data_IF_230860485171
#
_entry.id   IF_230860485171
#
_cell.length_a   1.000
_cell.length_b   1.000
_cell.length_c   1.000
_cell.angle_alpha   90.00
_cell.angle_beta   90.00
_cell.angle_gamma   90.00
#
_symmetry.space_group_name_H-M   'P 1'
#
loop_
_entity.id
_entity.type
_entity.pdbx_description
1 polymer ?
#
# COMPACT_ATOMS: atom_id res chain seq x y z
N UNK A 1 -2.66 -39.58 -44.33
CA UNK A 1 -3.43 -39.09 -43.74
C UNK A 1 -2.63 -37.35 -43.82
N UNK A 2 -3.59 -36.87 -44.95
CA UNK A 2 -3.25 -35.49 -45.06
C UNK A 2 -3.74 -34.75 -43.54
N UNK A 3 -3.40 -33.83 -42.65
CA UNK A 3 -3.53 -33.15 -41.41
C UNK A 3 -4.30 -32.43 -41.84
N UNK A 4 -5.75 -32.26 -40.90
CA UNK A 4 -7.09 -32.05 -40.76
C UNK A 4 -6.34 -30.33 -40.73
N UNK A 5 -6.29 -29.41 -41.24
CA UNK A 5 -5.78 -27.87 -41.09
C UNK A 5 -7.04 -27.56 -40.62
N UNK A 6 -7.64 -27.57 -39.12
CA UNK A 6 -8.72 -27.00 -38.54
C UNK A 6 -8.83 -25.36 -38.98
N UNK A 7 -9.68 -24.51 -39.87
CA UNK A 7 -10.10 -23.13 -40.12
C UNK A 7 -10.74 -23.09 -38.81
N UNK A 8 -10.45 -22.43 -38.07
CA UNK A 8 -11.03 -21.42 -37.14
C UNK A 8 -11.31 -20.59 -37.59
N UNK A 9 -13.05 -20.47 -37.98
CA UNK A 9 -13.72 -19.45 -38.05
C UNK A 9 -14.29 -18.57 -37.35
N UNK A 10 -14.12 -17.34 -37.25
CA UNK A 10 -14.86 -16.60 -36.04
C UNK A 10 -15.61 -15.52 -36.59
N UNK A 11 -17.05 -16.15 -36.67
CA UNK A 11 -18.35 -14.90 -36.92
C UNK A 11 -18.14 -13.63 -35.94
N UNK A 12 -17.57 -12.57 -36.42
CA UNK A 12 -18.21 -11.07 -35.69
C UNK A 12 -19.15 -10.62 -36.19
N UNK A 13 -19.80 -10.75 -35.51
CA UNK A 13 -21.80 -9.85 -35.46
C UNK A 13 -21.47 -8.62 -35.82
N UNK A 14 -22.73 -7.98 -35.68
CA UNK A 14 -23.05 -6.44 -35.99
C UNK A 14 -22.44 -5.63 -34.75
N UNK A 15 -21.84 -4.73 -35.31
CA UNK A 15 -21.66 -3.79 -34.31
C UNK A 15 -22.65 -3.16 -33.59
N UNK A 16 -22.80 -3.43 -32.64
CA UNK A 16 -23.94 -2.79 -30.77
C UNK A 16 -22.94 -1.65 -30.45
N UNK A 17 -23.97 -0.36 -29.71
CA UNK A 17 -23.32 0.46 -29.34
C UNK A 17 -23.13 0.31 -27.43
N UNK A 18 -22.42 0.85 -26.81
CA UNK A 18 -22.46 0.29 -25.40
C UNK A 18 -23.91 0.73 -24.17
N UNK A 19 -23.97 -0.15 -23.51
CA UNK A 19 -25.23 0.71 -22.87
C UNK A 19 -24.82 1.95 -22.05
N UNK A 20 -25.87 2.91 -21.94
CA UNK A 20 -25.44 3.99 -21.16
C UNK A 20 -26.29 4.32 -20.07
N UNK A 21 -27.12 3.58 -20.20
CA UNK A 21 -28.29 3.75 -18.91
C UNK A 21 -27.93 3.15 -17.33
N UNK A 22 -27.95 3.55 -16.45
CA UNK A 22 -27.88 3.19 -15.21
C UNK A 22 -28.48 2.12 -14.94
N UNK A 23 -28.09 1.14 -14.35
CA UNK A 23 -27.98 -0.92 -14.03
C UNK A 23 -29.56 -0.93 -13.41
N UNK A 24 -29.65 0.19 -12.16
CA UNK A 24 -30.92 0.18 -12.12
C UNK A 24 -32.88 0.43 -13.34
N UNK A 25 -32.12 0.90 -13.97
CA UNK A 25 -33.10 0.95 -15.42
C UNK A 25 -33.55 -0.92 -15.93
N UNK A 26 -32.28 -1.74 -15.90
CA UNK A 26 -32.83 -3.11 -16.83
C UNK A 26 -33.38 -3.97 -15.93
N UNK A 27 -34.11 -4.64 -16.82
CA UNK A 27 -34.96 -5.88 -16.21
C UNK A 27 -34.17 -7.02 -16.44
N UNK A 28 -34.25 -7.86 -15.15
CA UNK A 28 -33.61 -9.03 -15.27
C UNK A 28 -34.09 -10.14 -15.98
N UNK A 29 -32.71 -11.15 -16.60
CA UNK A 29 -32.56 -11.97 -17.33
C UNK A 29 -31.96 -13.05 -17.00
N UNK A 30 -32.89 -14.84 -16.86
CA UNK A 30 -32.24 -15.61 -16.36
C UNK A 30 -31.34 -15.75 -17.54
N UNK A 31 -30.37 -17.28 -17.53
CA UNK A 31 -29.31 -17.74 -18.58
C UNK A 31 -30.59 -18.31 -19.22
N UNK A 32 -31.07 -19.72 -18.61
CA UNK A 32 -32.25 -20.17 -19.87
C UNK A 32 -32.78 -19.06 -20.54
N UNK A 33 -32.96 -18.27 -20.04
CA UNK A 33 -34.12 -17.08 -20.75
C UNK A 33 -33.36 -16.79 -22.21
N UNK A 34 -31.85 -16.84 -22.21
CA UNK A 34 -31.37 -16.20 -23.18
C UNK A 34 -31.43 -16.88 -24.79
N UNK A 35 -31.58 -16.55 -25.58
CA UNK A 35 -31.90 -17.16 -27.07
C UNK A 35 -30.49 -17.09 -28.07
N UNK A 36 -30.08 -17.64 -28.76
CA UNK A 36 -28.96 -17.95 -29.32
C UNK A 36 -29.15 -16.99 -30.50
N UNK A 37 -27.73 -16.41 -30.61
CA UNK A 37 -27.13 -15.26 -31.65
C UNK A 37 -28.18 -13.96 -31.45
N UNK A 38 -28.64 -14.08 -29.92
CA UNK A 38 -29.66 -12.06 -29.64
C UNK A 38 -28.76 -11.58 -28.63
N UNK A 39 -28.75 -10.34 -28.88
CA UNK A 39 -28.29 -9.34 -27.69
C UNK A 39 -29.84 -9.22 -27.08
N UNK A 40 -30.05 -9.29 -25.66
CA UNK A 40 -30.97 -8.87 -24.75
C UNK A 40 -31.28 -7.88 -24.43
N UNK A 41 -31.78 -7.07 -25.25
CA UNK A 41 -31.51 -5.16 -25.05
C UNK A 41 -32.52 -5.04 -23.81
N UNK A 42 -32.11 -4.00 -23.00
CA UNK A 42 -32.95 -4.08 -21.80
C UNK A 42 -32.75 -4.78 -20.91
N UNK A 43 -32.18 -5.71 -20.86
CA UNK A 43 -32.06 -6.93 -19.97
C UNK A 43 -30.68 -6.86 -19.18
N UNK A 44 -30.77 -7.36 -17.81
CA UNK A 44 -29.39 -7.64 -16.85
C UNK A 44 -29.22 -8.96 -16.73
N UNK A 45 -28.22 -9.61 -17.09
CA UNK A 45 -27.87 -10.57 -16.36
C UNK A 45 -26.90 -10.64 -15.16
N UNK A 46 -27.51 -11.42 -14.16
CA UNK A 46 -26.54 -11.41 -13.12
C UNK A 46 -26.45 -12.50 -12.36
N UNK A 47 -24.89 -12.18 -12.18
CA UNK A 47 -24.15 -14.19 -12.08
C UNK A 47 -23.06 -14.02 -11.26
N UNK A 48 -22.74 -14.94 -11.01
CA UNK A 48 -21.00 -15.45 -9.73
C UNK A 48 -20.65 -15.93 -10.67
N UNK A 49 -19.14 -15.68 -10.48
CA UNK A 49 -18.23 -16.73 -11.35
C UNK A 49 -17.83 -17.67 -9.94
N UNK A 50 -17.67 -18.83 -10.62
CA UNK A 50 -17.21 -20.14 -9.93
C UNK A 50 -16.02 -20.76 -10.35
N UNK A 51 -15.41 -20.57 -11.28
CA UNK A 51 -14.46 -21.22 -11.99
C UNK A 51 -13.05 -19.97 -11.52
N UNK A 52 -12.56 -20.54 -12.26
CA UNK A 52 -10.88 -20.18 -12.20
C UNK A 52 -10.85 -19.29 -13.70
N UNK A 53 -10.85 -18.04 -13.52
CA UNK A 53 -10.41 -17.15 -14.98
C UNK A 53 -9.14 -17.68 -15.74
N UNK A 54 -9.14 -17.69 -17.45
CA UNK A 54 -8.38 -18.12 -17.91
C UNK A 54 -8.76 -17.08 -18.90
N UNK A 55 -7.18 -17.41 -19.71
CA UNK A 55 -7.06 -16.16 -20.46
C UNK A 55 -6.98 -16.98 -22.47
N UNK A 56 -7.97 -16.69 -23.25
CA UNK A 56 -7.50 -16.93 -24.32
C UNK A 56 -7.21 -16.09 -25.40
N UNK A 57 -8.51 -15.49 -26.23
CA UNK A 57 -8.88 -14.09 -26.88
C UNK A 57 -9.18 -13.09 -26.17
N UNK A 58 -9.62 -13.20 -25.20
CA UNK A 58 -10.80 -12.89 -23.78
C UNK A 58 -10.08 -13.47 -22.81
N UNK A 59 -11.03 -12.20 -21.01
CA UNK A 59 -10.77 -13.21 -20.02
C UNK A 59 -12.38 -14.07 -20.13
N UNK A 60 -11.92 -15.35 -19.70
CA UNK A 60 -12.95 -16.08 -19.50
C UNK A 60 -13.69 -17.01 -18.37
N UNK A 61 -14.76 -17.13 -17.51
CA UNK A 61 -14.99 -17.77 -16.43
C UNK A 61 -16.37 -18.84 -16.63
N UNK A 62 -16.39 -19.33 -15.85
CA UNK A 62 -17.80 -20.21 -15.56
C UNK A 62 -18.60 -19.30 -14.43
N UNK A 63 -19.81 -19.21 -14.99
CA UNK A 63 -20.72 -18.37 -14.57
C UNK A 63 -21.79 -19.44 -14.34
N UNK A 64 -22.60 -18.75 -12.44
CA UNK A 64 -23.91 -19.60 -12.43
C UNK A 64 -24.59 -18.46 -12.22
N UNK A 65 -26.30 -18.53 -12.34
CA UNK A 65 -26.82 -17.48 -12.13
C UNK A 65 -28.32 -17.65 -10.81
N UNK A 66 -28.67 -17.40 -10.31
CA UNK A 66 -29.71 -17.49 -8.72
C UNK A 66 -30.71 -18.18 -8.62
N UNK A 67 -30.96 -19.24 -10.12
CA UNK A 67 -31.12 -20.43 -9.99
C UNK A 67 -30.48 -21.55 -10.41
N UNK A 68 -29.09 -21.56 -10.09
CA UNK A 68 -28.50 -22.35 -10.16
C UNK A 68 -27.58 -22.70 -11.45
N UNK A 69 -28.32 -22.31 -12.36
CA UNK A 69 -28.01 -22.81 -14.14
C UNK A 69 -26.47 -22.08 -14.63
N UNK A 70 -25.78 -22.59 -15.38
CA UNK A 70 -24.13 -22.69 -15.55
C UNK A 70 -23.89 -22.02 -16.97
N UNK A 71 -22.96 -21.55 -17.40
CA UNK A 71 -22.52 -21.15 -18.24
C UNK A 71 -21.43 -20.66 -18.82
N UNK A 72 -20.66 -20.04 -19.50
CA UNK A 72 -19.14 -19.70 -19.82
C UNK A 72 -19.37 -17.70 -19.83
N UNK A 73 -18.54 -16.81 -19.75
CA UNK A 73 -19.00 -15.53 -19.47
C UNK A 73 -17.66 -15.35 -20.30
N UNK A 74 -17.60 -14.77 -21.27
CA UNK A 74 -16.31 -13.95 -22.09
C UNK A 74 -16.65 -12.39 -22.09
N UNK A 75 -15.30 -11.55 -21.74
CA UNK A 75 -15.28 -10.27 -21.62
C UNK A 75 -13.95 -10.09 -22.70
N UNK A 76 -14.07 -9.60 -23.52
CA UNK A 76 -13.59 -8.60 -24.58
C UNK A 76 -12.80 -7.48 -24.76
N UNK A 77 -12.09 -7.07 -25.63
CA UNK A 77 -11.32 -5.58 -25.33
C UNK A 77 -10.51 -5.27 -24.38
N UNK A 78 -10.30 -6.20 -23.31
CA UNK A 78 -9.32 -5.48 -22.25
C UNK A 78 -8.14 -5.24 -22.96
N UNK A 79 -7.57 -4.57 -22.12
CA UNK A 79 -5.75 -4.49 -22.28
C UNK A 79 -5.29 -5.43 -21.72
N UNK A 80 -4.38 -6.29 -23.03
CA UNK A 80 -3.12 -7.06 -22.52
C UNK A 80 -2.16 -7.12 -20.89
N UNK A 81 -1.95 -6.29 -20.46
CA UNK A 81 -1.58 -6.02 -19.13
C UNK A 81 -2.71 -6.08 -17.87
N UNK A 82 -3.70 -6.08 -18.23
CA UNK A 82 -4.82 -6.57 -16.94
C UNK A 82 -4.61 -7.92 -16.33
N UNK A 83 -4.30 -8.37 -15.27
CA UNK A 83 -4.62 -9.80 -14.41
C UNK A 83 -6.02 -9.89 -14.62
N UNK A 84 -6.32 -11.50 -14.96
CA UNK A 84 -7.42 -12.57 -15.07
C UNK A 84 -8.22 -12.52 -13.80
N UNK A 85 -7.70 -12.45 -12.69
CA UNK A 85 -7.83 -12.34 -11.23
C UNK A 85 -8.29 -10.81 -11.25
N UNK A 86 -8.48 -9.65 -12.16
CA UNK A 86 -8.39 -8.36 -11.31
C UNK A 86 -9.86 -8.47 -12.19
N UNK A 87 -10.09 -8.94 -13.27
CA UNK A 87 -11.67 -9.18 -13.63
C UNK A 87 -12.64 -9.70 -13.36
N UNK A 88 -12.50 -10.54 -13.03
CA UNK A 88 -13.45 -11.78 -13.01
C UNK A 88 -12.79 -12.79 -12.31
N UNK A 89 -12.42 -12.43 -10.67
CA UNK A 89 -12.58 -13.92 -9.84
C UNK A 89 -13.51 -14.82 -9.29
N UNK A 90 -12.59 -15.90 -8.80
CA UNK A 90 -13.27 -16.51 -8.78
C UNK A 90 -14.47 -16.35 -7.46
N UNK A 91 -15.41 -16.43 -6.88
CA UNK A 91 -16.39 -15.61 -6.37
C UNK A 91 -16.64 -13.94 -6.37
N UNK A 92 -16.65 -13.81 -7.86
CA UNK A 92 -16.97 -12.44 -7.66
C UNK A 92 -18.70 -12.16 -8.46
N UNK A 93 -19.09 -11.29 -7.75
CA UNK A 93 -20.98 -11.06 -8.74
C UNK A 93 -20.84 -10.25 -9.54
N UNK A 94 -21.35 -10.14 -11.37
CA UNK A 94 -21.11 -9.42 -11.74
C UNK A 94 -22.66 -9.14 -12.67
N UNK A 95 -22.79 -8.07 -12.48
CA UNK A 95 -24.10 -7.69 -13.74
C UNK A 95 -23.67 -7.17 -15.16
N UNK A 96 -24.48 -7.86 -16.17
CA UNK A 96 -23.39 -8.13 -17.24
C UNK A 96 -25.25 -6.89 -18.37
N UNK A 97 -24.85 -6.30 -18.58
CA UNK A 97 -25.70 -5.36 -19.63
C UNK A 97 -25.94 -5.94 -20.60
N UNK A 98 -27.18 -5.90 -21.20
CA UNK A 98 -27.72 -6.66 -22.71
C UNK A 98 -26.75 -7.64 -22.86
N UNK A 99 -26.69 -8.82 -22.00
CA UNK A 99 -26.37 -9.90 -22.67
C UNK A 99 -26.20 -10.41 -23.83
N UNK A 100 -24.80 -11.02 -24.70
CA UNK A 100 -25.12 -11.26 -26.06
C UNK A 100 -25.40 -13.23 -25.64
N UNK A 101 -26.04 -13.64 -26.11
CA UNK A 101 -25.92 -15.17 -25.96
C UNK A 101 -25.46 -15.31 -27.70
N UNK A 102 -24.09 -16.17 -27.81
CA UNK A 102 -23.30 -16.58 -28.58
C UNK A 102 -22.83 -18.15 -28.87
N UNK A 103 -22.98 -18.39 -30.43
CA UNK A 103 -21.89 -19.99 -30.52
C UNK A 103 -20.60 -19.78 -30.67
N UNK A 104 -19.46 -20.45 -30.30
CA UNK A 104 -18.09 -20.61 -30.60
C UNK A 104 -17.87 -20.95 -31.87
N UNK A 105 -16.71 -21.03 -32.36
CA UNK A 105 -16.43 -21.61 -33.53
C UNK A 105 -16.14 -23.28 -33.12
N UNK A 106 -16.22 -23.89 -31.95
CA UNK A 106 -16.01 -24.68 -32.11
C UNK A 106 -17.38 -25.85 -31.46
N UNK A 107 -18.39 -25.05 -31.92
CA UNK A 107 -19.71 -25.39 -31.78
C UNK A 107 -20.33 -24.81 -30.17
N UNK A 108 -19.87 -24.45 -29.08
CA UNK A 108 -20.01 -24.54 -27.64
C UNK A 108 -20.95 -23.23 -27.91
N UNK A 109 -21.24 -22.68 -26.56
CA UNK A 109 -22.22 -21.63 -26.04
C UNK A 109 -21.72 -20.93 -24.97
N UNK A 110 -21.80 -19.40 -25.00
CA UNK A 110 -21.03 -18.93 -24.15
C UNK A 110 -21.70 -17.52 -24.07
N UNK A 111 -22.07 -16.61 -22.91
CA UNK A 111 -22.21 -15.25 -23.05
C UNK A 111 -20.48 -14.31 -23.34
N UNK A 112 -21.17 -13.37 -24.43
CA UNK A 112 -20.09 -12.29 -24.64
C UNK A 112 -20.77 -11.16 -24.70
N UNK A 113 -19.61 -10.32 -24.07
CA UNK A 113 -19.52 -9.22 -23.89
C UNK A 113 -18.50 -8.40 -24.05
N UNK A 114 -18.43 -7.48 -25.46
CA UNK A 114 -17.79 -6.79 -26.16
C UNK A 114 -17.29 -5.26 -25.37
N UNK A 115 -18.09 -4.77 -24.70
CA UNK A 115 -17.92 -3.07 -24.18
C UNK A 115 -17.14 -3.91 -22.25
N UNK A 116 -16.21 -3.40 -22.35
CA UNK A 116 -15.54 -3.73 -20.63
C UNK A 116 -16.85 -2.43 -20.07
N UNK A 117 -17.56 -1.55 -19.95
CA UNK A 117 -18.50 -0.15 -19.55
C UNK A 117 -20.26 -1.51 -19.29
N UNK A 118 -20.12 -2.52 -20.15
CA UNK A 118 -21.62 -2.59 -19.85
C UNK A 118 -21.15 -4.49 -18.88
N UNK A 119 -19.76 -4.64 -18.62
CA UNK A 119 -19.70 -5.18 -17.40
C UNK A 119 -19.24 -4.21 -15.82
N UNK A 120 -20.31 -5.15 -14.73
CA UNK A 120 -20.10 -4.14 -13.48
C UNK A 120 -19.65 -5.38 -12.80
N UNK A 121 -18.84 -5.41 -11.67
CA UNK A 121 -18.53 -5.74 -10.75
C UNK A 121 -19.75 -5.35 -9.44
N UNK A 122 -20.42 -6.08 -8.97
CA UNK A 122 -21.70 -5.81 -8.04
C UNK A 122 -20.68 -5.96 -6.39
N UNK A 123 -20.71 -5.04 -5.47
CA UNK A 123 -20.22 -5.02 -3.90
C UNK A 123 -21.66 -6.34 -3.48
N UNK A 124 -20.53 -6.99 -2.43
CA UNK A 124 -21.32 -8.15 -1.48
C UNK A 124 -22.45 -7.05 -0.79
N UNK A 125 -22.62 -6.29 -0.75
CA UNK A 125 -23.38 -5.23 -0.03
C UNK A 125 -24.63 -4.48 -0.77
N UNK A 126 -24.37 -4.91 -2.52
CA UNK A 126 -25.09 -4.19 -3.14
C UNK A 126 -26.84 -4.62 -3.32
N UNK A 127 -27.52 -4.14 -3.14
CA UNK A 127 -29.49 -4.66 -2.62
C UNK A 127 -29.58 -5.25 -4.40
N UNK A 128 -28.78 -4.92 -5.36
CA UNK A 128 -28.93 -5.97 -6.58
C UNK A 128 -28.39 -6.91 -6.46
N UNK A 129 -27.31 -7.73 -5.79
CA UNK A 129 -27.29 -8.94 -5.61
C UNK A 129 -28.10 -9.74 -5.17
N UNK A 130 -28.67 -11.02 -6.16
CA UNK A 130 -29.71 -12.16 -5.39
C UNK A 130 -29.18 -12.86 -3.99
N UNK A 131 -29.68 -12.90 -2.62
CA UNK A 131 -29.31 -13.62 -1.89
C UNK A 131 -28.76 -14.86 -2.10
N UNK A 132 -28.86 -15.52 -3.26
CA UNK A 132 -28.89 -17.67 -3.48
C UNK A 132 -27.76 -16.93 -4.46
N UNK A 133 -26.94 -15.71 -4.70
CA UNK A 133 -25.75 -15.81 -5.34
C UNK A 133 -24.84 -15.25 -4.23
N UNK A 134 -24.99 -14.11 -3.41
CA UNK A 134 -24.05 -13.94 -2.18
C UNK A 134 -23.53 -15.08 -1.64
N UNK A 135 -22.13 -15.33 -1.87
CA UNK A 135 -21.30 -16.03 -1.32
C UNK A 135 -22.11 -17.55 0.12
N UNK A 136 -22.72 -18.65 -0.70
CA UNK A 136 -22.71 -19.41 0.17
C UNK A 136 -21.10 -19.67 1.29
N UNK A 137 -21.74 -19.51 2.46
CA UNK A 137 -20.00 -19.51 3.26
C UNK A 137 -19.20 -20.59 3.23
N UNK A 138 -19.16 -21.28 1.81
CA UNK A 138 -18.59 -22.39 1.77
C UNK A 138 -17.74 -22.32 0.44
N UNK A 139 -16.96 -22.37 0.31
CA UNK A 139 -15.41 -22.44 -0.37
C UNK A 139 -14.77 -21.30 -1.01
N UNK A 140 -14.58 -20.07 -0.03
CA UNK A 140 -13.16 -19.59 0.28
C UNK A 140 -13.21 -19.56 1.76
N UNK A 141 -12.02 -20.27 1.85
CA UNK A 141 -11.04 -19.95 3.18
C UNK A 141 -10.82 -19.07 4.36
N UNK A 142 -12.15 -18.97 4.38
CA UNK A 142 -12.95 -17.51 4.85
C UNK A 142 -12.53 -17.18 6.71
N UNK A 143 -11.32 -17.90 7.13
CA UNK A 143 -11.36 -18.01 8.44
C UNK A 143 -10.41 -16.67 8.59
N UNK A 144 -10.91 -15.86 9.43
CA UNK A 144 -10.11 -14.70 9.24
C UNK A 144 -8.52 -14.86 9.68
N UNK A 145 -8.06 -16.00 10.47
CA UNK A 145 -6.43 -16.58 10.64
C UNK A 145 -6.05 -16.64 9.02
N UNK A 146 -6.77 -17.55 7.93
CA UNK A 146 -6.07 -17.82 6.88
C UNK A 146 -6.17 -16.50 5.95
N UNK A 147 -6.79 -15.55 6.00
CA UNK A 147 -7.04 -13.72 5.14
C UNK A 147 -5.64 -13.29 6.01
N UNK A 148 -5.34 -13.04 7.14
CA UNK A 148 -4.68 -12.59 8.33
C UNK A 148 -3.20 -13.30 7.59
N UNK A 149 -3.05 -14.50 7.41
CA UNK A 149 -1.69 -15.43 7.26
C UNK A 149 -1.32 -14.67 5.38
N UNK A 150 -2.42 -14.89 4.63
CA UNK A 150 -2.35 -14.09 3.24
C UNK A 150 -2.01 -12.77 3.08
N UNK A 151 -2.33 -11.79 3.90
CA UNK A 151 -1.92 -10.68 4.27
C UNK A 151 -0.74 -10.60 4.30
N UNK A 152 -0.15 -11.33 5.09
CA UNK A 152 1.15 -11.27 6.22
C UNK A 152 2.38 -11.64 4.77
N UNK A 153 1.97 -12.58 3.67
CA UNK A 153 2.49 -13.06 2.64
C UNK A 153 2.85 -12.02 1.48
N UNK A 154 2.03 -11.27 1.19
CA UNK A 154 1.37 -10.11 0.79
C UNK A 154 2.36 -8.99 1.01
N UNK A 155 1.80 -8.91 2.33
CA UNK A 155 2.92 -7.67 2.84
C UNK A 155 4.76 -7.70 3.11
N UNK A 156 4.76 -9.12 3.14
CA UNK A 156 6.51 -9.42 2.92
C UNK A 156 6.77 -9.23 1.55
N UNK A 157 5.82 -9.64 0.42
CA UNK A 157 5.99 -9.64 -0.92
C UNK A 157 6.09 -7.83 -1.28
N UNK A 158 5.66 -6.62 -0.66
CA UNK A 158 5.86 -5.42 -1.07
C UNK A 158 4.87 -5.09 -2.09
N UNK A 159 3.43 -5.85 -1.37
CA UNK A 159 2.19 -5.78 -2.29
C UNK A 159 1.30 -4.76 -1.65
N UNK A 160 1.62 -4.01 -1.36
CA UNK A 160 1.01 -3.28 0.17
C UNK A 160 -0.60 -3.18 0.08
N UNK A 161 -1.35 -2.60 -1.36
CA UNK A 161 -2.40 -2.85 -1.72
C UNK A 161 -3.30 -4.00 -1.10
N UNK A 162 -3.15 -5.30 -1.87
CA UNK A 162 -3.43 -6.64 -1.62
C UNK A 162 -3.26 -6.63 -0.49
N UNK A 163 -2.34 -6.56 0.67
CA UNK A 163 -2.42 -6.58 1.91
C UNK A 163 -3.36 -6.03 2.74
N UNK A 164 -3.53 -4.83 2.18
CA UNK A 164 -4.84 -3.34 2.97
C UNK A 164 -5.57 -4.61 2.79
N UNK A 165 -6.15 -4.44 1.62
CA UNK A 165 -7.52 -5.59 0.89
C UNK A 165 -7.86 -6.84 1.71
N UNK A 166 -6.82 -7.44 2.23
CA UNK A 166 -6.62 -8.91 2.89
C UNK A 166 -6.97 -8.66 4.21
N UNK A 167 -6.77 -7.49 4.90
CA UNK A 167 -6.76 -7.31 6.41
C UNK A 167 -7.67 -6.49 6.61
N UNK A 168 -8.47 -6.08 5.51
CA UNK A 168 -9.89 -5.29 5.65
C UNK A 168 -10.98 -6.51 5.77
N UNK A 169 -10.64 -7.26 4.54
CA UNK A 169 -11.17 -8.48 4.49
C UNK A 169 -11.31 -9.81 5.52
N UNK A 170 -10.18 -9.83 6.43
CA UNK A 170 -10.59 -10.51 7.57
C UNK A 170 -11.13 -9.76 8.98
N UNK A 171 -11.10 -8.41 8.70
CA UNK A 171 -11.98 -7.63 9.77
C UNK A 171 -13.02 -7.90 9.33
N UNK A 172 -13.79 -7.54 8.35
CA UNK A 172 -14.95 -8.06 8.25
C UNK A 172 -15.36 -9.62 8.57
N UNK A 173 -14.79 -10.45 8.26
CA UNK A 173 -14.71 -11.69 8.54
C UNK A 173 -14.60 -11.90 9.94
N UNK A 174 -14.11 -11.61 11.11
CA UNK A 174 -13.88 -11.68 12.65
C UNK A 174 -15.03 -10.87 13.12
N UNK A 175 -16.12 -9.59 12.36
CA UNK A 175 -17.03 -9.10 13.12
C UNK A 175 -17.92 -10.24 12.81
N UNK A 176 -18.41 -10.58 11.56
CA UNK A 176 -19.40 -11.56 11.41
C UNK A 176 -19.71 -12.61 12.30
N UNK A 177 -18.08 -13.33 12.50
CA UNK A 177 -18.06 -14.34 13.51
C UNK A 177 -18.90 -14.13 14.37
N UNK A 178 -18.69 -13.08 15.14
CA UNK A 178 -18.83 -12.09 16.30
C UNK A 178 -17.65 -12.88 17.01
N UNK A 179 -16.60 -12.93 16.85
CA UNK A 179 -15.46 -13.89 17.14
C UNK A 179 -14.77 -13.21 18.23
N UNK A 180 -14.94 -13.54 20.02
CA UNK A 180 -14.67 -13.16 20.92
C UNK A 180 -12.91 -12.98 21.30
N UNK A 181 -12.48 -12.65 19.83
CA UNK A 181 -11.00 -13.24 20.12
C UNK A 181 -10.22 -11.92 19.97
N UNK A 182 -10.47 -10.86 20.87
CA UNK A 182 -10.01 -9.64 20.56
C UNK A 182 -8.80 -8.92 20.17
N UNK A 183 -8.07 -10.72 20.87
CA UNK A 183 -6.38 -10.69 20.15
C UNK A 183 -6.19 -10.46 18.46
N UNK A 184 -7.17 -11.11 17.96
CA UNK A 184 -7.47 -11.50 16.57
C UNK A 184 -7.13 -10.49 15.85
N UNK A 185 -8.57 -9.61 16.39
CA UNK A 185 -8.85 -7.79 15.95
C UNK A 185 -7.61 -7.09 15.87
N UNK A 186 -7.46 -7.11 17.32
CA UNK A 186 -6.08 -6.05 17.48
C UNK A 186 -4.93 -6.20 16.43
N UNK A 187 -4.47 -7.50 16.57
CA UNK A 187 -3.62 -8.04 15.05
C UNK A 187 -3.66 -7.70 14.11
N UNK A 188 -4.52 -7.70 13.50
CA UNK A 188 -5.64 -7.27 12.41
C UNK A 188 -4.91 -5.75 12.31
N UNK A 189 -5.42 -5.16 13.15
CA UNK A 189 -5.50 -3.70 12.97
C UNK A 189 -4.26 -3.48 13.25
N UNK A 190 -3.29 -4.10 13.96
CA UNK A 190 -1.49 -3.38 13.76
C UNK A 190 -1.05 -3.96 12.69
N UNK A 191 -1.40 -5.26 12.16
CA UNK A 191 -0.65 -5.44 10.62
C UNK A 191 -1.54 -4.21 9.30
N UNK A 192 -2.60 -4.32 9.76
CA UNK A 192 -3.17 -3.18 8.21
C UNK A 192 -2.78 -1.45 8.80
N UNK A 193 -2.36 -1.20 9.84
CA UNK A 193 -1.83 0.00 10.39
C UNK A 193 -0.22 0.39 9.66
N UNK A 194 0.39 -0.93 9.71
CA UNK A 194 1.64 -0.72 9.52
C UNK A 194 1.36 -0.35 7.82
N UNK A 195 0.56 -1.48 7.15
CA UNK A 195 0.42 -1.42 5.95
C UNK A 195 -0.09 -0.18 5.73
N UNK A 196 -0.98 0.35 6.12
CA UNK A 196 -1.52 1.64 5.41
C UNK A 196 -0.45 3.07 5.72
N UNK A 197 0.51 3.19 6.68
CA UNK A 197 1.77 3.56 6.98
C UNK A 197 2.58 3.50 5.82
N UNK A 198 2.83 2.50 4.72
CA UNK A 198 3.50 2.40 3.38
C UNK A 198 3.10 2.82 2.04
N UNK A 199 1.40 2.76 2.77
CA UNK A 199 0.25 3.69 1.34
C UNK A 199 0.32 4.89 1.56
N UNK A 200 1.27 5.33 2.81
CA UNK A 200 1.01 6.41 3.17
C UNK A 200 -0.39 7.36 3.55
N UNK A 201 -1.59 6.50 3.66
CA UNK A 201 -2.79 5.99 4.46
C UNK A 201 -3.06 6.79 5.77
N UNK A 202 -2.39 8.23 6.11
CA UNK A 202 -2.03 8.54 7.66
C UNK A 202 -3.44 8.42 8.05
N UNK A 203 -4.44 9.34 7.90
CA UNK A 203 -5.28 8.91 8.69
C UNK A 203 -5.97 8.17 9.36
N UNK A 204 -5.62 6.78 8.24
CA UNK A 204 -6.63 5.58 8.32
C UNK A 204 -5.51 4.53 9.46
N UNK A 205 -4.23 5.16 9.11
CA UNK A 205 -3.12 4.04 10.18
C UNK A 205 -3.03 4.83 11.05
N UNK A 206 -3.73 6.14 11.82
CA UNK A 206 -4.25 6.85 13.18
C UNK A 206 -4.97 5.52 13.66
N UNK A 207 -6.01 5.78 13.00
CA UNK A 207 -7.10 4.89 13.55
C UNK A 207 -7.04 3.36 14.09
N UNK A 208 -6.57 2.96 12.94
CA UNK A 208 -6.24 1.15 13.08
C UNK A 208 -5.09 1.28 14.40
N UNK A 209 -3.95 2.19 14.33
CA UNK A 209 -2.92 2.01 15.41
C UNK A 209 -3.52 2.41 16.97
N UNK A 210 -4.65 3.33 16.82
CA UNK A 210 -5.16 3.47 18.50
C UNK A 210 -6.36 2.02 18.57
N UNK A 211 -6.88 1.77 17.39
CA UNK A 211 -7.93 0.50 17.67
C UNK A 211 -6.89 -0.67 18.22
N UNK A 212 -5.77 -0.88 17.55
CA UNK A 212 -4.51 -1.60 18.34
C UNK A 212 -4.25 -1.60 19.43
N UNK A 213 -4.54 -0.84 20.56
CA UNK A 213 -3.82 -0.45 21.87
C UNK A 213 -4.50 -1.56 22.66
N UNK A 214 -3.84 -2.32 23.24
CA UNK A 214 -4.28 -3.18 24.36
C UNK A 214 -4.72 -2.06 26.03
N UNK A 215 -5.47 -1.51 26.49
CA UNK A 215 -5.77 -1.17 27.76
C UNK A 215 -5.77 -2.18 28.93
N UNK A 216 -4.46 -2.01 29.63
CA UNK A 216 -3.99 -3.02 30.64
C UNK A 216 -5.12 -2.81 32.15
N UNK A 217 -5.42 -3.85 32.00
CA UNK A 217 -6.28 -4.08 33.59
C UNK A 217 -5.45 -4.97 34.80
N UNK A 218 -5.20 -3.89 34.69
CA UNK A 218 -3.68 -3.19 36.57
C UNK A 218 -2.66 -4.91 36.31
N UNK A 219 -1.24 -3.99 36.51
CA UNK A 219 -0.23 -4.50 37.32
C UNK A 219 0.48 -5.74 36.36
N UNK A 220 -0.05 -6.78 35.71
CA UNK A 220 0.42 -7.84 34.84
C UNK A 220 0.42 -8.04 32.86
N UNK A 221 0.72 -6.23 32.82
CA UNK A 221 1.18 -6.35 31.56
C UNK A 221 2.58 -6.71 30.95
N UNK A 222 2.50 -8.03 30.55
CA UNK A 222 3.68 -8.83 29.83
C UNK A 222 4.15 -7.75 28.75
N UNK A 223 5.47 -8.27 28.91
CA UNK A 223 6.80 -7.53 28.17
C UNK A 223 6.09 -7.70 26.57
N UNK A 224 5.05 -8.47 25.99
CA UNK A 224 4.59 -8.57 24.68
C UNK A 224 3.71 -7.10 24.45
N UNK A 225 3.02 -7.11 25.72
CA UNK A 225 1.58 -5.86 25.42
C UNK A 225 2.28 -4.59 25.78
N UNK A 226 3.32 -4.87 26.34
CA UNK A 226 4.03 -3.01 26.34
C UNK A 226 5.08 -2.78 24.90
N UNK A 227 5.43 -3.66 24.49
CA UNK A 227 5.86 -3.75 22.84
C UNK A 227 4.85 -3.36 21.43
N UNK A 228 3.95 -4.41 21.93
CA UNK A 228 2.54 -4.39 20.80
C UNK A 228 2.15 -2.34 20.79
N UNK A 229 1.52 -1.91 22.31
CA UNK A 229 1.07 -0.54 22.40
C UNK A 229 2.33 0.40 22.26
N UNK A 230 3.47 0.00 22.37
CA UNK A 230 4.50 0.97 22.10
C UNK A 230 4.65 0.92 20.58
N UNK A 231 4.44 -0.03 19.35
CA UNK A 231 4.45 -0.22 17.95
C UNK A 231 3.02 1.03 17.63
N UNK A 232 2.39 0.58 18.31
CA UNK A 232 0.95 1.29 18.04
C UNK A 232 1.30 2.87 17.55
N UNK A 233 1.48 3.19 19.30
CA UNK A 233 1.87 4.51 19.47
C UNK A 233 2.89 5.31 18.49
N UNK A 234 3.86 4.50 18.41
CA UNK A 234 5.03 4.87 17.65
C UNK A 234 4.04 4.95 15.92
N UNK A 235 3.72 3.88 15.39
CA UNK A 235 2.90 4.23 13.91
C UNK A 235 2.14 4.99 14.12
N UNK A 236 1.00 5.63 15.48
CA UNK A 236 0.38 6.49 14.96
C UNK A 236 1.37 8.25 14.87
N UNK A 237 2.08 8.41 15.80
CA UNK A 237 3.40 9.39 15.83
C UNK A 237 4.01 9.62 14.86
N UNK A 238 4.09 8.63 13.97
CA UNK A 238 4.98 8.59 12.54
C UNK A 238 3.66 9.59 11.76
N UNK A 239 2.33 8.73 11.56
CA UNK A 239 1.59 9.26 10.56
C UNK A 239 1.38 10.83 11.14
N UNK A 240 1.17 11.05 12.45
CA UNK A 240 0.03 12.45 12.62
C UNK A 240 1.61 13.38 11.90
N UNK A 241 3.24 12.85 12.56
CA UNK A 241 3.87 13.72 12.07
C UNK A 241 4.01 14.02 10.33
N UNK A 242 3.89 12.93 9.72
CA UNK A 242 3.93 13.17 7.81
C UNK A 242 2.90 13.47 7.74
N UNK A 243 1.64 13.72 8.45
CA UNK A 243 0.08 14.86 8.59
C UNK A 243 0.58 16.62 8.49
N UNK A 244 2.14 16.78 9.18
CA UNK A 244 2.04 17.64 9.63
C UNK A 244 1.53 17.94 10.94
N UNK A 245 0.80 17.46 11.59
CA UNK A 245 0.46 17.47 12.91
C UNK A 245 1.35 16.94 14.34
N UNK A 246 2.69 17.77 13.88
CA UNK A 246 3.25 17.63 14.82
C UNK A 246 3.41 18.33 16.74
N UNK A 247 1.99 18.66 16.81
CA UNK A 247 1.59 18.83 18.53
C UNK A 247 1.05 17.25 18.51
N UNK A 248 0.47 16.52 18.25
CA UNK A 248 -0.41 15.47 18.12
C UNK A 248 0.90 14.43 18.08
N UNK A 249 1.67 14.16 17.54
CA UNK A 249 2.96 13.42 16.54
C UNK A 249 3.65 13.13 18.12
N UNK A 250 4.22 14.01 18.88
CA UNK A 250 4.79 14.78 20.12
C UNK A 250 4.50 13.95 21.13
N UNK A 251 2.80 14.08 21.30
CA UNK A 251 2.20 13.30 22.52
C UNK A 251 2.25 11.62 22.24
N UNK A 252 1.57 11.29 21.14
CA UNK A 252 1.98 10.06 20.51
C UNK A 252 3.33 9.21 21.07
N UNK A 253 4.58 10.11 20.58
CA UNK A 253 6.02 10.00 21.17
C UNK A 253 6.34 10.01 22.60
N UNK A 254 5.66 10.65 23.33
CA UNK A 254 5.87 11.01 24.72
C UNK A 254 5.04 9.49 25.05
N UNK A 255 3.63 9.46 24.84
CA UNK A 255 3.10 8.53 25.17
C UNK A 255 3.80 6.99 24.99
N UNK A 256 4.92 7.05 24.35
CA UNK A 256 4.95 5.65 24.00
C UNK A 256 6.49 5.66 24.64
N UNK A 257 7.11 6.54 25.20
CA UNK A 257 8.69 7.02 26.05
C UNK A 257 7.75 6.69 27.93
N UNK A 258 6.51 6.97 27.71
CA UNK A 258 5.97 6.70 29.19
C UNK A 258 5.88 5.20 29.57
N UNK A 259 6.07 4.76 28.44
CA UNK A 259 5.88 2.61 28.60
C UNK A 259 7.38 2.04 28.71
N UNK A 260 8.04 2.87 27.51
CA UNK A 260 9.27 2.34 27.47
C UNK A 260 10.47 3.50 27.34
N UNK A 261 11.27 3.93 28.13
CA UNK A 261 11.62 5.01 28.15
C UNK A 261 13.56 4.96 27.47
N UNK A 262 13.62 3.50 27.08
CA UNK A 262 15.06 3.18 26.31
C UNK A 262 14.70 3.15 24.88
N UNK A 263 13.27 3.40 24.30
CA UNK A 263 13.49 2.85 22.73
C UNK A 263 14.03 4.04 22.48
N UNK A 264 15.15 3.67 21.64
CA UNK A 264 16.15 4.66 20.86
C UNK A 264 15.66 5.53 19.34
N UNK A 265 14.98 4.81 18.42
CA UNK A 265 13.50 4.86 17.27
C UNK A 265 12.60 6.04 17.77
N UNK A 266 12.33 6.35 19.09
CA UNK A 266 11.07 7.07 19.00
C UNK A 266 11.40 8.30 20.26
N UNK A 267 13.02 8.53 20.37
CA UNK A 267 13.49 9.21 21.24
C UNK A 267 13.92 10.34 19.95
N UNK A 268 14.42 9.81 18.97
CA UNK A 268 15.05 10.16 17.49
C UNK A 268 14.02 11.10 16.96
N UNK A 269 12.39 10.48 17.15
CA UNK A 269 11.56 10.66 15.93
C UNK A 269 10.80 12.09 17.14
N UNK A 270 11.21 11.75 18.41
CA UNK A 270 10.39 12.83 19.29
C UNK A 270 11.49 14.12 19.21
N UNK A 271 12.67 13.96 18.83
CA UNK A 271 13.48 14.93 18.87
C UNK A 271 13.04 15.80 17.33
N UNK A 272 13.30 14.66 16.69
CA UNK A 272 12.70 16.14 15.12
C UNK A 272 11.53 16.59 15.50
N UNK A 273 10.65 15.86 16.01
CA UNK A 273 9.68 16.41 16.50
C UNK A 273 9.51 17.65 17.27
N UNK A 274 10.30 17.39 18.12
CA UNK A 274 10.32 18.95 18.93
C UNK A 274 10.65 20.15 17.61
N UNK A 275 11.97 19.69 17.45
CA UNK A 275 12.77 20.47 16.12
C UNK A 275 11.38 20.88 15.15
N UNK A 276 10.71 20.35 14.85
CA UNK A 276 9.81 20.53 13.69
C UNK A 276 8.64 22.10 14.59
N UNK A 277 8.28 21.73 15.80
CA UNK A 277 7.70 22.69 16.32
C UNK A 277 8.13 23.67 16.72
N UNK A 278 9.74 23.97 17.21
CA UNK A 278 10.10 24.98 17.07
C UNK A 278 10.64 25.74 15.66
N UNK A 279 10.59 25.33 14.62
CA UNK A 279 10.53 26.06 13.23
C UNK A 279 9.13 26.36 12.86
N UNK A 280 7.83 25.59 13.42
CA UNK A 280 6.65 26.24 12.85
C UNK A 280 5.95 27.26 13.90
N UNK A 281 6.89 27.45 15.45
CA UNK A 281 6.18 28.07 16.52
C UNK A 281 7.55 29.55 16.36
N UNK A 282 8.43 29.11 16.14
CA UNK A 282 9.41 30.69 16.46
C UNK A 282 9.98 30.62 14.31
N UNK A 283 10.00 29.77 13.73
CA UNK A 283 10.08 30.33 12.45
C UNK A 283 12.41 29.73 12.80
N UNK A 284 12.60 28.92 13.92
CA UNK A 284 13.62 29.34 13.74
C UNK A 284 14.40 28.30 12.80
N UNK A 285 14.77 28.38 11.52
CA UNK A 285 15.51 27.20 10.61
C UNK A 285 16.46 27.61 10.35
N UNK A 286 17.61 26.57 10.20
CA UNK A 286 19.35 26.48 10.07
C UNK A 286 18.96 27.16 8.19
N UNK A 287 19.14 28.22 8.01
CA UNK A 287 18.91 29.19 6.85
C UNK A 287 20.57 29.29 6.46
N UNK A 288 21.31 29.51 7.30
CA UNK A 288 22.71 29.18 6.72
C UNK A 288 23.08 27.71 6.50
N UNK A 289 23.10 26.97 7.07
CA UNK A 289 23.03 25.38 6.16
C UNK A 289 22.62 25.09 5.33
N UNK A 290 21.22 25.40 5.24
CA UNK A 290 20.41 24.81 3.74
C UNK A 290 21.12 25.72 3.34
N UNK A 291 21.42 26.92 2.87
CA UNK A 291 22.30 27.98 1.62
C UNK A 291 23.86 27.57 2.02
N UNK A 292 24.29 26.92 2.64
CA UNK A 292 25.37 26.61 2.87
C UNK A 292 25.72 24.75 1.48
N UNK A 293 24.70 24.19 2.15
CA UNK A 293 24.61 23.16 0.93
C UNK A 293 24.11 22.81 -0.23
N UNK A 294 23.04 24.16 -0.38
CA UNK A 294 22.48 24.84 -1.53
C UNK A 294 23.61 25.16 -2.70
N UNK A 295 24.57 26.25 -2.52
CA UNK A 295 25.35 26.80 -2.63
C UNK A 295 26.74 25.54 -3.04
N UNK A 296 26.66 24.79 -2.20
CA UNK A 296 27.75 23.45 -2.72
C UNK A 296 27.10 22.77 -4.13
N UNK A 297 25.86 22.37 -4.34
CA UNK A 297 25.11 22.14 -5.22
C UNK A 297 25.07 22.50 -6.42
N UNK A 298 24.49 23.79 -6.03
CA UNK A 298 24.24 24.41 -7.36
C UNK A 298 25.28 24.83 -8.22
N UNK A 299 26.36 24.59 -8.31
CA UNK A 299 28.04 24.75 -9.18
C UNK A 299 28.69 23.32 -9.06
N UNK A 300 27.98 21.93 -9.09
CA UNK A 300 28.60 20.86 -8.94
C UNK A 300 27.51 20.10 -9.17
N UNK A 301 27.57 19.78 -10.58
CA UNK A 301 25.96 18.78 -11.26
C UNK A 301 26.44 17.34 -10.59
N UNK A 302 27.66 16.99 -10.83
CA UNK A 302 28.25 15.68 -9.70
C UNK A 302 27.59 14.99 -8.69
N UNK A 303 28.31 16.22 -7.82
CA UNK A 303 27.96 15.96 -6.34
C UNK A 303 26.05 16.36 -5.99
N UNK A 304 25.87 17.28 -6.79
CA UNK A 304 24.26 17.39 -6.60
C UNK A 304 23.47 15.95 -7.34
N UNK A 305 24.19 15.24 -8.25
CA UNK A 305 23.54 14.04 -8.66
C UNK A 305 23.43 12.68 -7.56
N UNK A 306 24.25 13.06 -6.67
CA UNK A 306 24.83 11.95 -6.17
C UNK A 306 23.96 12.22 -4.60
N UNK A 307 23.41 13.80 -4.12
CA UNK A 307 23.27 14.00 -3.04
C UNK A 307 21.53 13.92 -3.21
N UNK A 308 21.01 14.11 -4.48
CA UNK A 308 19.26 14.16 -4.51
C UNK A 308 18.90 12.60 -4.77
N UNK A 309 20.05 11.41 -4.87
CA UNK A 309 19.87 10.47 -5.16
C UNK A 309 19.41 9.98 -3.72
N UNK A 310 20.02 10.19 -2.53
CA UNK A 310 19.36 10.40 -1.39
C UNK A 310 18.06 10.04 -0.80
N UNK A 311 17.74 9.63 0.28
CA UNK A 311 16.07 9.39 0.74
C UNK A 311 15.92 11.09 1.03
N UNK A 312 14.74 11.52 0.58
CA UNK A 312 14.09 12.97 0.68
C UNK A 312 12.51 12.27 1.32
N UNK A 313 12.15 11.58 1.62
CA UNK A 313 10.88 11.15 2.31
C UNK A 313 9.69 10.86 1.52
N UNK A 314 10.36 10.51 0.18
CA UNK A 314 8.81 10.07 -0.94
C UNK A 314 7.63 11.05 -1.42
N UNK A 315 8.23 12.09 -0.52
CA UNK A 315 7.14 13.42 -0.95
C UNK A 315 7.52 14.33 -2.04
N UNK A 316 8.31 14.26 -2.65
CA UNK A 316 8.75 14.69 -3.86
C UNK A 316 8.86 14.33 -4.92
N UNK A 317 8.15 13.11 -5.80
CA UNK A 317 8.10 12.29 -6.46
C UNK A 317 9.21 11.42 -6.91
N UNK A 318 9.04 10.80 -7.62
CA UNK A 318 9.66 9.68 -8.25
C UNK A 318 11.50 9.88 -9.13
N UNK A 319 11.09 11.51 -9.67
CA UNK A 319 11.80 12.40 -10.39
C UNK A 319 12.97 12.33 -9.63
N UNK A 320 14.34 12.24 -10.25
CA UNK A 320 15.09 12.67 -9.19
C UNK A 320 16.64 13.08 -10.26
N UNK A 321 16.46 13.50 -11.32
CA UNK A 321 16.95 13.43 -12.77
C UNK A 321 17.40 15.05 -12.38
N UNK A 322 18.65 15.51 -12.34
CA UNK A 322 18.86 16.96 -12.75
C UNK A 322 18.82 17.82 -13.67
N UNK A 323 18.37 19.15 -13.53
CA UNK A 323 18.41 19.80 -14.85
C UNK A 323 19.14 21.03 -15.01
N UNK A 324 20.04 21.21 -15.64
CA UNK A 324 21.01 22.30 -15.70
C UNK A 324 20.36 23.31 -16.18
N UNK A 325 20.47 25.22 -15.44
CA UNK A 325 19.87 26.12 -16.39
C UNK A 325 20.94 27.03 -16.07
N UNK A 326 21.03 27.89 -16.98
CA UNK A 326 22.22 28.94 -17.02
C UNK A 326 23.48 28.34 -16.40
N UNK A 327 24.04 27.18 -16.78
CA UNK A 327 25.17 27.06 -15.98
C UNK A 327 25.00 25.87 -15.05
N UNK A 328 23.98 26.17 -14.09
CA UNK A 328 23.33 26.01 -12.53
C UNK A 328 22.90 25.26 -12.12
N UNK A 329 23.25 23.83 -11.39
CA UNK A 329 21.83 22.77 -11.44
C UNK A 329 20.71 23.94 -10.50
N UNK A 330 19.33 23.53 -11.46
CA UNK A 330 17.90 23.94 -10.79
C UNK A 330 17.61 22.89 -9.71
N UNK A 331 17.72 23.66 -8.28
CA UNK A 331 17.51 23.00 -7.39
C UNK A 331 16.26 23.11 -6.49
N UNK A 332 15.80 22.36 -6.13
CA UNK A 332 14.48 22.48 -4.75
C UNK A 332 15.03 22.31 -3.83
N UNK A 333 15.28 23.48 -3.32
CA UNK A 333 15.85 23.91 -1.50
C UNK A 333 15.05 23.10 -0.62
N UNK A 334 13.58 23.04 -0.89
CA UNK A 334 12.78 21.95 0.43
C UNK A 334 13.30 20.35 0.37
N UNK A 335 13.43 20.34 -1.18
CA UNK A 335 14.31 18.58 -1.38
C UNK A 335 15.24 18.60 -0.83
N UNK A 336 16.14 19.87 -0.59
CA UNK A 336 17.49 19.68 -0.60
C UNK A 336 17.64 19.62 1.01
N UNK A 337 16.82 20.75 1.71
CA UNK A 337 16.52 20.54 3.28
C UNK A 337 16.34 19.02 3.91
N UNK A 338 14.80 18.77 2.70
CA UNK A 338 14.27 17.65 3.31
C UNK A 338 15.63 16.25 3.54
N UNK A 339 16.48 16.03 2.28
CA UNK A 339 17.48 14.98 2.58
C UNK A 339 18.34 15.42 3.53
N UNK A 340 18.68 16.62 3.58
CA UNK A 340 19.70 16.76 4.55
C UNK A 340 18.92 16.16 5.95
N UNK A 341 18.10 16.46 6.27
CA UNK A 341 17.42 16.06 7.78
C UNK A 341 17.52 14.57 7.90
N UNK A 342 17.10 13.86 6.59
CA UNK A 342 16.98 12.15 6.98
C UNK A 342 18.50 11.26 6.68
N UNK A 343 19.13 12.29 6.35
CA UNK A 343 20.01 11.37 6.17
C UNK A 343 21.83 11.92 6.62
N UNK A 344 21.57 12.93 7.33
CA UNK A 344 22.79 13.41 8.16
C UNK A 344 23.34 12.43 9.21
N UNK A 345 24.32 12.57 10.00
CA UNK A 345 25.24 12.23 10.54
C UNK A 345 25.33 12.81 11.98
N UNK A 346 25.42 12.76 13.10
CA UNK A 346 25.38 13.54 14.25
C UNK A 346 27.31 12.98 14.54
N UNK A 347 28.17 14.46 14.41
CA UNK A 347 29.49 13.92 15.00
C UNK A 347 30.13 15.11 15.99
N UNK A 348 31.12 14.38 16.35
CA UNK A 348 31.71 14.86 17.62
C UNK A 348 32.46 16.57 16.82
N UNK A 349 32.71 17.27 17.70
CA UNK A 349 33.05 18.62 16.99
C UNK A 349 34.35 18.33 17.13
N UNK A 350 35.14 18.65 15.90
CA UNK A 350 36.84 18.58 15.82
C UNK A 350 37.62 20.01 16.45
N UNK A 351 37.36 19.94 17.83
CA UNK A 351 38.55 20.91 18.31
C UNK A 351 39.88 20.89 17.52
N UNK A 352 40.53 22.27 17.46
CA UNK A 352 41.54 22.09 16.53
C UNK A 352 42.71 22.12 17.82
N UNK A 353 42.42 21.74 19.11
CA UNK A 353 43.39 21.88 19.80
C UNK A 353 42.69 20.98 21.63
N UNK A 354 44.28 19.68 21.52
CA UNK A 354 44.06 18.88 22.44
C UNK A 354 43.30 19.17 23.42
N UNK A 355 42.59 19.34 24.16
CA UNK A 355 42.13 19.28 25.86
C UNK A 355 40.86 17.59 25.67
N UNK A 356 41.63 17.20 27.09
CA UNK A 356 41.12 15.53 27.29
C UNK A 356 39.51 16.21 28.35
N UNK A 357 38.39 15.57 27.34
CA UNK A 357 37.37 15.37 28.45
C UNK A 357 36.54 16.52 28.03
N UNK A 358 35.34 16.06 27.48
CA UNK A 358 33.83 16.48 27.31
C UNK A 358 32.75 15.08 27.27
N UNK A 359 31.80 14.99 28.26
CA UNK A 359 30.96 14.27 28.54
C UNK A 359 29.92 13.71 27.54
N UNK A 360 29.41 13.08 27.50
CA UNK A 360 28.19 13.26 26.92
C UNK A 360 26.76 13.96 26.94
N UNK A 361 26.96 14.50 26.21
CA UNK A 361 25.67 15.50 26.11
C UNK A 361 26.13 16.95 24.85
N UNK A 362 27.03 18.10 24.90
CA UNK A 362 27.06 19.06 24.68
C UNK A 362 27.90 19.29 23.27
N UNK A 363 27.17 19.85 21.97
CA UNK A 363 27.60 20.23 20.80
C UNK A 363 28.32 19.20 19.57
N UNK A 364 27.37 18.68 19.39
CA UNK A 364 27.48 17.48 17.96
C UNK A 364 27.36 18.16 16.90
N UNK A 365 28.02 18.54 16.21
CA UNK A 365 28.04 19.12 14.66
C UNK A 365 27.68 17.55 13.83
N UNK A 366 26.62 17.99 12.87
CA UNK A 366 26.01 17.21 11.60
C UNK A 366 27.14 17.62 10.25
N UNK A 367 27.26 15.96 9.59
CA UNK A 367 27.33 16.18 8.66
C UNK A 367 26.91 15.17 7.22
N UNK A 368 26.94 15.25 6.54
CA UNK A 368 26.22 14.11 5.31
C UNK A 368 27.36 13.28 4.35
N UNK A 369 27.53 12.46 5.06
CA UNK A 369 28.41 11.30 3.81
C UNK A 369 27.89 10.51 3.16
N UNK A 370 27.64 10.70 1.44
CA UNK A 370 27.10 10.17 0.77
C UNK A 370 26.96 8.89 0.81
N UNK A 371 27.88 8.20 1.08
CA UNK A 371 28.20 6.91 0.60
C UNK A 371 27.30 5.94 1.64
N UNK A 372 27.78 6.56 3.26
CA UNK A 372 27.29 6.05 4.52
C UNK A 372 25.96 6.17 4.76
N UNK A 373 25.23 7.52 4.12
CA UNK A 373 23.56 7.87 4.08
C UNK A 373 22.78 6.42 3.10
N UNK A 374 23.92 6.16 2.46
CA UNK A 374 22.79 4.92 1.79
C UNK A 374 22.60 3.38 2.78
N UNK A 375 23.60 4.01 4.03
CA UNK A 375 23.59 2.25 4.53
C UNK A 375 21.83 3.17 5.81
N UNK A 376 20.78 3.38 5.07
CA UNK A 376 19.58 3.64 5.69
C UNK A 376 19.50 2.51 7.16
N UNK A 377 19.21 3.52 8.20
CA UNK A 377 19.43 2.90 9.24
C UNK A 377 18.16 2.14 9.74
N UNK A 378 18.34 0.57 9.27
CA UNK A 378 17.82 -0.33 10.36
C UNK A 378 18.90 -0.08 11.73
N UNK A 379 17.78 -0.15 12.61
CA UNK A 379 17.92 0.62 13.89
C UNK A 379 18.54 -0.97 14.60
N UNK A 380 19.30 -1.81 14.45
CA UNK A 380 20.12 -3.34 14.35
C UNK A 380 21.48 -2.58 14.67
N UNK A 381 22.00 -2.45 16.31
CA UNK A 381 22.75 -2.49 16.46
C UNK A 381 24.54 -3.28 16.67
N UNK A 382 24.72 -3.45 15.32
CA UNK A 382 25.08 -4.34 14.63
C UNK A 382 26.31 -3.18 13.89
N UNK A 383 26.51 -1.91 14.38
CA UNK A 383 27.58 -1.36 13.69
C UNK A 383 27.88 0.11 14.48
N UNK A 384 29.41 0.10 14.77
CA UNK A 384 29.74 1.53 15.15
C UNK A 384 30.45 2.18 14.16
N UNK A 385 30.26 3.90 14.36
CA UNK A 385 30.50 4.39 13.41
C UNK A 385 32.11 5.47 14.32
N UNK A 386 32.93 6.11 13.87
CA UNK A 386 34.10 6.87 14.06
C UNK A 386 34.43 7.91 13.36
N UNK A 387 34.47 9.04 13.52
CA UNK A 387 35.00 10.53 12.22
C UNK A 387 36.34 10.42 12.83
N UNK A 388 36.95 10.92 11.41
CA UNK A 388 38.34 11.57 11.69
C UNK A 388 37.93 12.43 10.53
N UNK A 389 38.00 13.88 10.82
CA UNK A 389 38.04 15.07 9.95
C UNK A 389 36.55 15.01 9.33
N UNK A 390 36.87 14.81 7.87
CA UNK A 390 35.75 14.77 6.83
C UNK A 390 35.44 13.15 6.64
N UNK A 391 36.05 12.23 7.24
CA UNK A 391 36.20 10.41 6.95
C UNK A 391 35.11 9.95 7.96
N UNK A 392 33.75 9.66 7.81
CA UNK A 392 33.36 8.45 8.42
C UNK A 392 34.03 6.93 7.96
N UNK A 393 34.06 6.76 9.15
CA UNK A 393 34.93 4.68 9.37
C UNK A 393 33.50 4.37 9.84
N UNK A 394 32.74 3.23 9.17
CA UNK A 394 31.70 2.45 9.44
C UNK A 394 32.06 1.32 9.82
N UNK A 395 32.43 0.11 11.23
CA UNK A 395 32.49 -0.97 11.27
C UNK A 395 31.34 -1.84 11.49
N UNK A 396 30.86 -3.04 10.91
CA UNK A 396 30.28 -3.86 11.63
C UNK A 396 30.75 -4.56 12.77
N UNK A 397 30.03 -5.09 13.37
CA UNK A 397 30.16 -5.36 15.31
C UNK A 397 29.85 -7.01 14.97
N UNK A 398 28.58 -7.30 14.19
CA UNK A 398 28.67 -8.55 14.50
C UNK A 398 28.26 -9.39 13.04
N UNK A 399 28.11 -10.44 13.18
CA UNK A 399 28.27 -11.30 11.48
C UNK A 399 26.27 -11.42 11.04
N UNK A 400 25.67 -10.62 10.62
CA UNK A 400 24.30 -10.95 10.46
C UNK A 400 24.11 -12.61 9.43
#
# INVERSE_FOLDING_TARGET
MPGNSVIRSTFIGEAYPPYTLPLASLTPIRLRDLTLETQHRGRVLIVRAFGKPNVYTSIINAVEDEFGDVDRLAIYNLLSTVAPDDVLPQGAIAAIKEPYYKRTADGDLFVRVDHPSDFVLLKLESQLVPPELAPRVTELDLSALKLKERGNAEFKRGNWQKADELYSNALAAADLVAADDDDLVRALHRNRAATRLRLGRYELTIVDALASIVVARAETSSEAVKDFNIKALYRAGRATYKMGSFFKAKNHFKAALKIDTQRKEVKVDLCLTKRRLAEQENGDYDFSAIAAVVNKLLWNPTLANRYLNLHDSSTFGNSKKITIVDSKVALDTFRVESIAELNRFGCPRVKSGDNEGTTEGEETSTGIWLQASYANHLCILNVSRAFIGDIIVVRALQNV
#
